data_IF_667436157202
#
_entry.id   IF_667436157202
#
_cell.length_a   1.000
_cell.length_b   1.000
_cell.length_c   1.000
_cell.angle_alpha   90.00
_cell.angle_beta   90.00
_cell.angle_gamma   90.00
#
_symmetry.space_group_name_H-M   'P 1'
#
loop_
_entity.id
_entity.type
_entity.pdbx_description
1 polymer ?
#
# COMPACT_ATOMS: atom_id res chain seq x y z
N UNK A 1 -8.18 18.44 -63.52
CA UNK A 1 -8.20 19.49 -62.50
C UNK A 1 -8.82 19.35 -61.00
N UNK A 2 -9.76 18.67 -61.81
CA UNK A 2 -11.12 18.28 -60.44
C UNK A 2 -10.85 17.14 -59.41
N UNK A 3 -10.28 16.79 -59.65
CA UNK A 3 -9.45 14.98 -58.59
C UNK A 3 -8.63 15.57 -57.39
N UNK A 4 -7.32 16.91 -57.92
CA UNK A 4 -6.53 17.20 -56.77
C UNK A 4 -7.31 18.44 -56.02
N UNK A 5 -8.44 19.05 -56.61
CA UNK A 5 -8.58 19.73 -55.18
C UNK A 5 -9.86 18.91 -54.20
N UNK A 6 -10.18 17.68 -54.70
CA UNK A 6 -11.15 17.20 -53.82
C UNK A 6 -10.13 16.16 -53.11
N UNK A 7 -8.48 15.71 -53.17
CA UNK A 7 -7.82 15.34 -52.18
C UNK A 7 -7.24 16.28 -51.63
N UNK A 8 -7.05 17.17 -51.85
CA UNK A 8 -5.82 18.22 -51.00
C UNK A 8 -7.50 18.90 -49.86
N UNK A 9 -8.86 18.75 -50.07
CA UNK A 9 -9.58 19.51 -49.21
C UNK A 9 -9.97 18.27 -48.33
N UNK A 10 -10.05 16.73 -48.84
CA UNK A 10 -10.10 15.75 -48.33
C UNK A 10 -9.20 15.34 -46.53
N UNK A 11 -7.96 16.02 -47.22
CA UNK A 11 -6.51 15.80 -46.83
C UNK A 11 -6.55 16.84 -45.64
N UNK A 12 -7.19 17.87 -45.45
CA UNK A 12 -7.33 18.98 -44.86
C UNK A 12 -8.68 19.03 -43.88
N UNK A 13 -10.20 18.40 -44.25
CA UNK A 13 -10.64 17.62 -43.11
C UNK A 13 -10.18 17.04 -42.45
N UNK A 14 -9.13 15.47 -42.41
CA UNK A 14 -9.08 14.78 -41.76
C UNK A 14 -8.00 15.40 -40.77
N UNK A 15 -6.71 16.18 -41.45
CA UNK A 15 -5.83 16.97 -40.46
C UNK A 15 -6.58 18.05 -38.99
N UNK A 16 -7.47 18.34 -39.77
CA UNK A 16 -8.60 19.28 -38.99
C UNK A 16 -9.20 17.95 -37.60
N UNK A 17 -9.61 16.90 -38.18
CA UNK A 17 -10.61 15.71 -37.20
C UNK A 17 -9.38 15.38 -36.10
N UNK A 18 -7.81 15.17 -36.67
CA UNK A 18 -6.88 14.82 -35.29
C UNK A 18 -6.29 15.45 -34.77
N UNK A 19 -6.45 17.33 -35.14
CA UNK A 19 -5.96 17.92 -33.81
C UNK A 19 -7.02 18.33 -32.89
N UNK A 20 -8.40 17.85 -33.19
CA UNK A 20 -9.33 18.60 -31.98
C UNK A 20 -9.71 17.21 -31.02
N UNK A 21 -8.75 15.88 -31.13
CA UNK A 21 -8.88 15.12 -30.33
C UNK A 21 -7.65 15.15 -29.59
N UNK A 22 -6.69 15.81 -29.28
CA UNK A 22 -5.46 16.25 -28.32
C UNK A 22 -5.63 17.18 -27.00
N UNK A 23 -6.60 18.26 -27.41
CA UNK A 23 -6.81 18.90 -26.52
C UNK A 23 -7.91 18.64 -25.54
N UNK A 24 -8.19 17.91 -24.65
CA UNK A 24 -8.70 17.77 -23.24
C UNK A 24 -7.64 17.20 -22.08
N UNK A 25 -6.61 18.14 -22.13
CA UNK A 25 -5.45 17.71 -21.03
C UNK A 25 -6.60 18.22 -20.30
N UNK A 26 -7.29 18.06 -19.11
CA UNK A 26 -8.24 18.74 -17.82
C UNK A 26 -6.66 18.96 -16.99
N UNK A 27 -6.56 20.98 -17.66
CA UNK A 27 -5.82 21.50 -16.48
C UNK A 27 -6.44 21.67 -15.45
N UNK A 28 -6.44 21.06 -14.45
CA UNK A 28 -6.94 21.37 -12.93
C UNK A 28 -6.55 22.72 -12.88
N UNK A 29 -7.35 23.83 -12.95
CA UNK A 29 -6.98 25.11 -12.10
C UNK A 29 -7.46 25.30 -11.02
N UNK A 30 -5.91 25.08 -10.03
CA UNK A 30 -5.74 24.63 -8.86
C UNK A 30 -6.33 26.04 -8.62
N UNK A 31 -7.44 26.03 -7.33
CA UNK A 31 -7.68 27.44 -6.52
C UNK A 31 -6.86 27.59 -5.69
N UNK A 32 -6.17 28.63 -5.49
CA UNK A 32 -4.98 29.05 -5.15
C UNK A 32 -5.22 28.96 -2.94
N UNK A 33 -6.89 28.76 -2.59
CA UNK A 33 -7.09 28.65 -1.59
C UNK A 33 -7.81 27.46 -1.33
N UNK A 34 -7.82 26.42 -1.58
CA UNK A 34 -8.20 25.58 -1.55
C UNK A 34 -7.50 24.35 -0.56
N UNK A 35 -8.13 24.09 0.70
CA UNK A 35 -7.40 23.18 1.59
C UNK A 35 -7.35 22.44 1.19
N UNK A 36 -5.59 21.63 1.17
CA UNK A 36 -5.33 20.81 0.89
C UNK A 36 -5.60 19.51 -0.04
N UNK A 37 -6.97 19.40 -0.92
CA UNK A 37 -7.39 18.44 -1.45
C UNK A 37 -6.76 17.90 -2.48
N UNK A 38 -6.53 16.41 -2.14
CA UNK A 38 -6.27 15.41 -3.36
C UNK A 38 -7.42 14.68 -3.81
N UNK A 39 -7.99 14.79 -5.02
CA UNK A 39 -8.82 13.73 -5.82
C UNK A 39 -8.33 12.40 -6.39
N UNK A 40 -8.59 11.84 -6.07
CA UNK A 40 -7.84 10.49 -6.77
C UNK A 40 -9.01 9.44 -7.58
N UNK A 41 -9.22 9.56 -9.10
CA UNK A 41 -9.82 8.80 -9.65
C UNK A 41 -9.35 7.28 -9.64
N UNK A 42 -10.00 6.53 -9.52
CA UNK A 42 -9.91 4.93 -9.62
C UNK A 42 -11.08 4.13 -10.65
N UNK A 43 -10.24 3.29 -10.99
CA UNK A 43 -12.01 2.43 -11.77
C UNK A 43 -12.04 1.31 -11.24
N UNK A 44 -11.72 0.59 -9.55
CA UNK A 44 -11.96 -0.01 -9.30
C UNK A 44 -12.64 -0.02 -7.40
N UNK A 45 -13.18 -0.30 -7.08
CA UNK A 45 -13.09 0.26 -5.52
C UNK A 45 -13.12 -1.09 -4.77
N UNK A 46 -12.62 -0.97 -3.27
CA UNK A 46 -13.21 -2.36 -2.82
C UNK A 46 -14.21 -2.25 -2.05
N UNK A 47 -15.23 -3.39 -1.75
CA UNK A 47 -16.48 -3.63 -1.82
C UNK A 47 -16.44 -3.64 0.41
N UNK A 48 -15.08 -3.66 0.89
CA UNK A 48 -14.57 -3.63 2.18
C UNK A 48 -13.43 -3.31 2.34
N UNK A 49 -13.01 -2.40 3.87
CA UNK A 49 -12.08 -1.80 4.16
C UNK A 49 -10.84 -3.07 4.62
N UNK A 50 -11.77 -4.25 4.80
CA UNK A 50 -10.65 -5.78 5.93
C UNK A 50 -10.02 -5.84 5.01
N UNK A 51 -9.00 -5.64 5.23
CA UNK A 51 -7.63 -6.69 4.62
C UNK A 51 -7.53 -8.10 4.47
N UNK A 52 -8.15 -8.48 5.40
CA UNK A 52 -7.83 -9.57 5.60
C UNK A 52 -9.45 -10.77 4.36
N UNK A 53 -9.96 -10.17 3.95
CA UNK A 53 -11.39 -10.34 2.71
C UNK A 53 -10.16 -10.24 1.64
N UNK A 54 -10.44 -11.67 1.04
CA UNK A 54 -9.70 -12.27 -0.56
C UNK A 54 -8.95 -11.39 -0.65
N UNK A 55 -8.82 -10.11 -1.57
CA UNK A 55 -7.27 -9.12 -2.56
C UNK A 55 -7.73 -7.76 -1.93
N UNK A 56 -8.42 -7.12 -1.02
CA UNK A 56 -8.92 -6.12 -0.66
C UNK A 56 -8.08 -5.58 -0.39
N UNK A 57 -7.28 -5.87 0.51
CA UNK A 57 -5.67 -5.38 1.29
C UNK A 57 -4.88 -4.48 -0.15
N UNK A 58 -5.06 -5.42 -1.57
CA UNK A 58 -3.94 -4.72 -2.28
C UNK A 58 -4.77 -2.78 -3.10
N UNK A 59 -6.26 -3.37 -2.61
CA UNK A 59 -6.74 -2.13 -3.64
C UNK A 59 -6.91 -0.77 -2.28
N UNK A 60 -6.81 -1.38 -0.88
CA UNK A 60 -6.92 -0.39 0.61
C UNK A 60 -5.41 0.36 0.26
N UNK A 61 -4.67 -0.46 -0.43
CA UNK A 61 -3.00 0.40 0.30
C UNK A 61 -2.85 0.85 -0.95
N UNK A 62 -3.27 0.52 -2.26
CA UNK A 62 -3.17 1.60 -3.28
C UNK A 62 -3.62 2.49 -3.20
N UNK A 63 -4.83 2.89 -2.18
CA UNK A 63 -5.49 4.22 -1.94
C UNK A 63 -4.52 4.99 -0.76
N UNK A 64 -3.56 4.83 0.04
CA UNK A 64 -3.28 4.78 0.73
C UNK A 64 -3.97 4.83 1.87
N UNK A 65 -4.44 4.12 2.27
CA UNK A 65 -5.88 3.97 3.24
C UNK A 65 -4.69 3.15 4.66
N UNK A 66 -4.07 2.46 4.50
CA UNK A 66 -3.49 1.87 5.55
C UNK A 66 -1.64 1.81 5.25
N UNK A 67 -0.93 1.48 6.36
CA UNK A 67 0.33 1.04 6.23
C UNK A 67 0.84 -0.25 6.84
N UNK A 68 1.65 -0.49 6.58
CA UNK A 68 2.14 -1.95 7.08
C UNK A 68 3.69 -1.77 7.97
N UNK A 69 4.25 -2.61 8.55
CA UNK A 69 5.53 -2.38 9.21
C UNK A 69 6.38 -1.84 8.58
N UNK A 70 6.45 -2.40 7.55
CA UNK A 70 7.51 -2.28 6.48
C UNK A 70 6.97 -1.94 4.99
N UNK A 71 8.02 -1.49 4.10
CA UNK A 71 7.28 -1.36 2.47
C UNK A 71 8.49 -1.86 2.02
N UNK A 72 8.16 -1.55 0.59
CA UNK A 72 8.95 -1.42 -0.71
C UNK A 72 9.19 -0.23 -1.22
N UNK A 73 10.26 0.52 -1.47
CA UNK A 73 10.52 1.87 -2.27
C UNK A 73 10.31 1.68 -3.81
N UNK A 74 10.96 2.62 -4.46
CA UNK A 74 10.55 2.39 -5.69
C UNK A 74 11.48 1.74 -6.91
N UNK A 75 13.09 1.15 -5.78
CA UNK A 75 14.12 0.32 -6.42
C UNK A 75 13.51 -1.21 -5.96
N UNK A 76 12.32 -1.40 -5.31
CA UNK A 76 11.80 -2.69 -4.78
C UNK A 76 13.12 -3.05 -2.74
N UNK A 77 13.41 -2.02 -2.97
CA UNK A 77 13.66 -2.00 -1.57
C UNK A 77 12.92 -2.36 -0.38
N UNK A 78 13.67 -3.14 0.63
CA UNK A 78 12.48 -3.08 1.69
C UNK A 78 13.00 -1.96 2.78
N UNK A 79 12.21 -0.98 3.02
CA UNK A 79 12.48 0.25 3.88
C UNK A 79 11.69 0.36 5.23
N UNK A 80 11.62 0.89 6.60
CA UNK A 80 11.08 1.04 6.57
C UNK A 80 9.86 2.20 6.88
N UNK A 81 8.45 1.57 7.72
CA UNK A 81 7.40 1.94 7.76
C UNK A 81 6.96 2.76 9.22
N UNK A 82 6.03 1.29 9.88
CA UNK A 82 5.75 1.67 10.53
C UNK A 82 6.47 1.00 11.86
N UNK A 83 7.47 0.17 11.61
CA UNK A 83 8.97 -0.08 11.86
C UNK A 83 9.76 0.61 11.71
N UNK A 84 10.26 0.92 12.66
CA UNK A 84 11.66 2.23 12.31
C UNK A 84 13.24 1.27 11.77
N UNK A 85 13.67 0.06 12.23
CA UNK A 85 14.37 -0.98 12.37
C UNK A 85 13.42 -2.42 12.83
N UNK A 86 14.43 -3.23 12.13
CA UNK A 86 14.37 -4.62 12.51
C UNK A 86 15.92 -5.55 12.80
N UNK A 87 15.62 -6.34 13.05
CA UNK A 87 16.67 -7.45 13.31
C UNK A 87 16.11 -9.08 13.56
N UNK A 88 17.01 -10.10 13.64
CA UNK A 88 17.19 -11.64 13.55
C UNK A 88 17.70 -12.37 14.14
N UNK A 89 17.44 -13.00 14.67
CA UNK A 89 18.19 -14.00 15.32
C UNK A 89 19.23 -14.77 13.67
N UNK A 90 20.46 -15.69 14.63
CA UNK A 90 20.59 -16.16 13.55
C UNK A 90 20.58 -17.22 12.86
N UNK A 91 19.86 -17.98 13.60
CA UNK A 91 18.91 -19.05 13.08
C UNK A 91 17.33 -18.97 12.64
N UNK A 92 17.25 -17.37 11.97
CA UNK A 92 16.18 -16.70 11.54
C UNK A 92 14.57 -17.36 12.00
N UNK A 93 14.40 -17.42 13.45
CA UNK A 93 13.17 -18.00 13.98
C UNK A 93 12.71 -16.62 14.95
N UNK A 94 12.95 -16.00 15.34
CA UNK A 94 12.95 -14.96 15.93
C UNK A 94 13.45 -13.53 15.04
N UNK A 95 12.10 -12.21 15.22
CA UNK A 95 12.29 -11.25 14.13
C UNK A 95 11.92 -10.22 15.63
N UNK A 96 12.69 -9.33 15.44
CA UNK A 96 12.11 -8.05 16.57
C UNK A 96 12.29 -6.66 15.61
N UNK A 97 11.19 -6.15 15.66
CA UNK A 97 10.62 -4.96 15.27
C UNK A 97 10.62 -3.90 16.03
N UNK A 98 11.18 -2.66 15.37
CA UNK A 98 11.16 -1.39 16.89
C UNK A 98 9.75 -1.15 16.09
N UNK A 99 8.65 -0.40 16.91
CA UNK A 99 7.68 0.22 16.44
C UNK A 99 8.02 1.28 16.39
N UNK A 100 7.27 2.56 15.48
CA UNK A 100 7.94 3.82 15.35
C UNK A 100 6.38 4.89 16.33
N UNK A 101 7.50 5.04 17.56
CA UNK A 101 6.17 6.32 18.24
C UNK A 101 5.82 7.47 17.41
N UNK A 102 4.72 7.85 18.27
CA UNK A 102 3.96 9.25 17.48
C UNK A 102 3.15 8.44 17.00
N UNK A 103 2.94 7.84 15.93
CA UNK A 103 1.84 7.67 14.98
C UNK A 103 0.65 7.38 15.81
N UNK A 104 -0.15 8.07 14.81
CA UNK A 104 -1.75 7.67 15.31
C UNK A 104 -2.83 6.88 13.95
N UNK A 105 -3.56 6.41 14.88
CA UNK A 105 -4.90 5.58 13.32
C UNK A 105 -5.85 6.76 13.19
N UNK A 106 -6.27 7.19 12.15
CA UNK A 106 -7.39 7.68 12.18
C UNK A 106 -8.40 8.03 12.82
N UNK A 107 -9.04 6.96 13.77
CA UNK A 107 -9.42 7.74 14.59
C UNK A 107 -8.72 8.57 15.57
N UNK A 108 -7.39 8.84 15.63
CA UNK A 108 -6.74 9.76 16.81
C UNK A 108 -6.00 9.26 17.71
N UNK A 109 -6.49 7.95 17.65
CA UNK A 109 -5.66 7.12 18.97
C UNK A 109 -4.20 6.86 18.47
N UNK A 110 -3.22 6.76 19.80
CA UNK A 110 -2.17 6.48 19.26
C UNK A 110 -1.81 5.02 19.26
N UNK A 111 -0.84 5.03 18.17
CA UNK A 111 -0.99 3.57 17.54
C UNK A 111 0.45 3.13 18.95
N UNK A 112 0.37 2.47 19.44
CA UNK A 112 1.16 1.53 20.16
C UNK A 112 1.56 -0.25 20.22
N UNK A 113 2.85 -1.08 20.43
CA UNK A 113 3.70 -2.33 19.74
C UNK A 113 1.79 -3.25 20.15
N UNK A 114 1.31 -3.33 21.13
CA UNK A 114 0.45 -3.79 21.51
C UNK A 114 -0.77 -4.03 20.57
N UNK A 115 -1.20 -2.74 19.99
CA UNK A 115 -1.91 -2.39 18.84
C UNK A 115 -1.66 -3.06 17.77
N UNK A 116 -0.58 -3.03 17.42
CA UNK A 116 0.21 -3.31 16.00
C UNK A 116 0.17 -5.12 16.41
N UNK A 117 0.64 -5.44 17.62
CA UNK A 117 0.17 -6.83 18.03
C UNK A 117 -1.11 -7.44 17.75
N UNK A 118 -2.23 -6.91 17.87
CA UNK A 118 -3.30 -7.63 18.19
C UNK A 118 -3.72 -7.57 16.72
N UNK A 119 -2.91 -6.48 15.76
CA UNK A 119 -3.61 -6.23 14.40
C UNK A 119 -3.08 -7.75 13.74
N UNK A 120 -1.63 -7.96 13.65
CA UNK A 120 -1.02 -9.02 13.08
C UNK A 120 -1.77 -10.06 13.84
N UNK A 121 -1.89 -10.32 15.24
CA UNK A 121 -2.93 -11.53 15.91
C UNK A 121 -4.18 -12.18 14.96
N UNK A 122 -4.88 -10.46 14.93
CA UNK A 122 -6.41 -10.96 14.07
C UNK A 122 -6.08 -11.46 12.39
N UNK A 123 -4.97 -10.92 12.07
CA UNK A 123 -4.27 -11.20 10.43
C UNK A 123 -4.35 -12.27 10.55
N UNK A 124 -3.53 -13.06 11.76
CA UNK A 124 -2.79 -14.54 11.27
C UNK A 124 -4.27 -15.39 11.90
N UNK A 125 -5.70 -15.00 12.60
CA UNK A 125 -6.96 -15.69 12.95
C UNK A 125 -7.77 -15.39 11.97
N UNK A 126 -7.64 -14.26 10.97
CA UNK A 126 -8.46 -14.22 9.68
C UNK A 126 -8.43 -14.84 8.43
N UNK A 127 -7.15 -14.70 8.34
CA UNK A 127 -6.82 -15.41 7.04
C UNK A 127 -6.00 -16.59 7.13
N UNK A 128 -6.61 -17.07 6.22
CA UNK A 128 -5.54 -18.30 6.10
C UNK A 128 -4.35 -18.26 4.90
N UNK A 129 -4.67 -17.09 3.93
CA UNK A 129 -2.94 -16.36 3.35
C UNK A 129 -1.81 -16.93 4.54
N UNK A 130 -1.94 -16.27 5.99
CA UNK A 130 -1.21 -15.74 6.44
C UNK A 130 0.28 -16.94 6.44
N UNK A 131 0.30 -18.43 6.29
CA UNK A 131 0.86 -19.64 6.36
C UNK A 131 1.28 -19.74 4.77
N UNK A 132 0.84 -18.63 3.98
CA UNK A 132 2.07 -18.72 2.57
C UNK A 132 3.57 -17.80 2.95
N UNK A 133 3.17 -16.66 3.60
CA UNK A 133 4.66 -15.81 4.21
C UNK A 133 5.34 -16.43 5.30
N UNK A 134 4.75 -16.69 5.99
CA UNK A 134 5.59 -17.44 7.20
C UNK A 134 4.45 -18.37 8.24
N UNK A 135 5.33 -18.98 8.98
CA UNK A 135 4.80 -20.02 10.31
C UNK A 135 5.12 -19.20 11.71
N UNK A 136 4.00 -18.41 12.31
CA UNK A 136 3.65 -17.97 12.93
C UNK A 136 3.62 -18.77 14.50
N UNK A 137 4.16 -19.00 15.09
CA UNK A 137 4.45 -19.42 16.78
C UNK A 137 3.32 -18.51 17.97
N UNK A 138 4.32 -17.27 18.20
CA UNK A 138 4.24 -16.44 18.89
C UNK A 138 4.25 -15.09 18.86
N UNK A 139 4.09 -14.04 19.18
CA UNK A 139 3.99 -12.51 19.29
C UNK A 139 4.35 -11.76 20.79
N UNK A 140 5.39 -11.49 21.05
CA UNK A 140 6.04 -10.94 21.99
C UNK A 140 6.10 -9.49 21.71
N UNK A 141 5.26 -8.42 23.07
CA UNK A 141 6.07 -6.95 23.16
C UNK A 141 6.79 -6.60 24.19
N UNK A 142 8.10 -5.96 24.07
CA UNK A 142 9.00 -5.88 24.93
C UNK A 142 9.26 -3.97 24.83
N UNK A 143 9.09 -3.55 25.02
CA UNK A 143 8.97 -1.56 25.31
C UNK A 143 8.36 -1.68 24.18
N UNK A 144 9.29 -1.28 23.16
CA UNK A 144 8.72 -0.34 21.79
C UNK A 144 8.96 -1.75 20.76
N UNK A 145 9.58 -3.03 21.48
CA UNK A 145 9.46 -4.07 20.12
C UNK A 145 8.74 -4.93 19.90
N UNK A 146 8.27 -5.19 18.74
CA UNK A 146 7.34 -6.24 18.92
C UNK A 146 8.51 -7.88 18.06
N UNK A 147 8.43 -8.48 19.16
CA UNK A 147 8.68 -10.14 18.74
C UNK A 147 8.27 -11.00 17.78
N UNK A 148 8.53 -11.70 16.80
CA UNK A 148 7.94 -12.61 16.38
C UNK A 148 8.98 -13.92 16.59
N UNK A 149 8.32 -14.73 17.15
CA UNK A 149 8.45 -16.02 17.29
C UNK A 149 7.49 -17.11 16.05
N UNK A 150 9.16 -17.67 15.38
CA UNK A 150 8.70 -18.47 14.40
C UNK A 150 8.89 -19.91 14.42
N UNK A 151 7.83 -20.96 14.26
CA UNK A 151 7.99 -22.23 14.26
C UNK A 151 8.97 -22.82 12.68
N UNK A 152 9.25 -22.22 12.07
CA UNK A 152 10.30 -22.26 11.15
C UNK A 152 11.02 -20.91 10.73
N UNK A 153 12.58 -21.25 10.53
CA UNK A 153 12.96 -20.00 9.96
C UNK A 153 12.63 -19.69 8.83
N UNK A 154 12.51 -17.98 8.71
CA UNK A 154 12.12 -17.04 7.51
C UNK A 154 13.63 -16.15 7.43
N UNK A 155 13.83 -15.94 6.12
CA UNK A 155 15.31 -15.14 6.23
C UNK A 155 14.80 -13.86 5.49
N UNK A 156 13.40 -13.61 4.72
CA UNK A 156 12.72 -12.42 4.33
C UNK A 156 11.64 -11.92 4.97
N UNK A 157 11.46 -11.88 6.24
CA UNK A 157 10.32 -12.19 6.84
C UNK A 157 10.17 -10.48 7.10
N UNK A 158 10.52 -9.04 6.92
CA UNK A 158 10.54 -7.73 6.72
C UNK A 158 9.76 -7.60 5.38
N UNK A 159 10.22 -8.56 4.09
CA UNK A 159 9.67 -8.54 2.90
C UNK A 159 8.36 -8.63 3.26
N UNK A 160 7.84 -9.73 3.97
CA UNK A 160 6.55 -10.49 3.86
C UNK A 160 5.48 -9.34 4.47
N UNK A 161 6.52 -8.37 5.91
CA UNK A 161 5.36 -7.50 6.61
C UNK A 161 5.28 -6.22 5.74
N UNK A 162 5.62 -6.52 4.36
CA UNK A 162 5.69 -4.79 3.36
C UNK A 162 3.87 -5.47 2.43
N UNK A 163 3.78 -7.49 2.93
CA UNK A 163 2.42 -7.48 2.00
C UNK A 163 1.17 -6.89 2.45
N UNK A 164 0.32 -6.08 1.49
CA UNK A 164 -0.96 -5.33 2.36
C UNK A 164 -2.02 -6.52 3.20
N UNK A 165 -1.72 -7.36 3.10
CA UNK A 165 -1.98 -8.29 4.16
C UNK A 165 -1.99 -8.34 5.50
N UNK A 166 -0.81 -7.30 5.45
CA UNK A 166 -0.35 -7.04 6.88
C UNK A 166 -0.63 -5.06 7.09
N UNK A 167 -1.25 -5.09 6.64
CA UNK A 167 -1.75 -3.33 7.09
C UNK A 167 -2.44 -3.52 8.68
N UNK A 168 -1.47 -2.69 9.19
CA UNK A 168 -2.20 -2.18 10.92
C UNK A 168 -3.35 -1.83 10.75
N UNK A 169 -4.16 -2.21 11.85
CA UNK A 169 -5.35 -1.47 12.20
C UNK A 169 -6.02 -2.03 13.33
N UNK A 170 -6.79 -0.85 13.48
CA UNK A 170 -7.30 -0.68 15.46
C UNK A 170 -8.50 -1.79 15.37
#
# INVERSE_FOLDING_TARGET
MRNNVVKKVLAATLACMMTFSMTTVAQAKGDKNSDKEITIGVTSFADTLEPTEQYFSWVVSRYAIGECLTKFDEHGEIVPCLAEEWDNSEDGKTWTFKIREGVKFSNGDDMTPEMVKASIERTAEKSDRVPEFFDLDSLEVDGQNLIFHLNRANANMAGCLADPLFLIVD
#
